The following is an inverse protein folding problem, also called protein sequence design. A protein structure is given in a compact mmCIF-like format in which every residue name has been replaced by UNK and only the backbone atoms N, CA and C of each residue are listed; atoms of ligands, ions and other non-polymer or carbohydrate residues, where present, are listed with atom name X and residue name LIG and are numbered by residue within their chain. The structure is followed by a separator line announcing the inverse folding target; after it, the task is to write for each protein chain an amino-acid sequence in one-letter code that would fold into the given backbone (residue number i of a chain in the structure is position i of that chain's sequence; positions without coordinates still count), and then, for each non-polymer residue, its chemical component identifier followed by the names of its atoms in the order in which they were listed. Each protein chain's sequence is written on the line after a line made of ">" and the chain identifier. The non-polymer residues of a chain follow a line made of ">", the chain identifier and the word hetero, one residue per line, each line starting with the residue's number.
data_IF_723657717107
#
_entry.id   IF_723657717107
#
_cell.length_a   1.000
_cell.length_b   1.000
_cell.length_c   1.000
_cell.angle_alpha   90.00
_cell.angle_beta   90.00
_cell.angle_gamma   90.00
#
_symmetry.space_group_name_H-M   'P 1'
#
loop_
_entity.id
_entity.type
_entity.pdbx_description
1 polymer ?
#
# COMPACT_ATOMS: atom_id res chain seq x y z
N UNK A 1 -3.40 -2.86 -28.50
CA UNK A 1 -2.25 -2.15 -29.67
C UNK A 1 -0.86 -1.42 -28.81
N UNK A 2 0.42 -1.78 -28.53
CA UNK A 2 1.56 -0.95 -27.65
C UNK A 2 1.20 0.34 -28.09
N UNK A 3 1.28 1.23 -27.44
CA UNK A 3 1.17 2.65 -27.25
C UNK A 3 3.07 3.00 -27.58
N UNK A 4 2.94 3.78 -28.26
CA UNK A 4 4.74 4.18 -29.15
C UNK A 4 5.18 4.98 -27.58
N UNK A 5 4.93 4.81 -26.65
CA UNK A 5 5.33 5.38 -25.43
C UNK A 5 6.25 4.38 -24.55
N UNK A 6 6.40 3.34 -24.94
CA UNK A 6 7.02 2.08 -24.30
C UNK A 6 8.46 2.69 -24.55
N UNK A 7 8.93 2.60 -25.38
CA UNK A 7 10.32 2.46 -26.07
C UNK A 7 11.38 2.87 -25.10
N UNK A 8 11.33 4.13 -24.58
CA UNK A 8 12.20 5.39 -24.13
C UNK A 8 11.92 5.16 -22.36
N UNK A 9 10.91 4.16 -21.78
CA UNK A 9 10.79 3.85 -20.55
C UNK A 9 11.42 2.41 -20.76
N UNK A 10 11.48 1.80 -21.20
CA UNK A 10 12.00 0.27 -20.97
C UNK A 10 14.04 0.52 -20.95
N UNK A 11 14.48 1.56 -21.82
CA UNK A 11 15.52 1.90 -21.41
C UNK A 11 15.79 2.17 -19.73
N UNK A 12 15.17 2.66 -19.67
CA UNK A 12 14.98 3.85 -18.36
C UNK A 12 15.08 2.56 -17.10
N UNK A 13 14.32 2.07 -17.36
CA UNK A 13 13.82 0.83 -16.55
C UNK A 13 15.00 -0.16 -16.64
N UNK A 14 15.13 -0.68 -17.41
CA UNK A 14 16.60 -1.52 -17.63
C UNK A 14 17.84 -1.39 -16.52
N UNK A 15 18.05 0.79 -16.79
CA UNK A 15 18.60 1.04 -16.07
C UNK A 15 18.55 1.25 -14.35
N UNK A 16 17.28 1.20 -14.11
CA UNK A 16 17.21 1.83 -12.88
C UNK A 16 17.27 0.27 -12.13
N UNK A 17 16.55 -1.01 -12.66
CA UNK A 17 17.02 -2.38 -12.60
C UNK A 17 18.29 -2.67 -11.99
N UNK A 18 19.11 -2.59 -13.04
CA UNK A 18 20.73 -2.34 -13.21
C UNK A 18 21.10 -1.90 -11.62
N UNK A 19 20.82 -0.87 -11.89
CA UNK A 19 21.81 0.07 -10.58
C UNK A 19 20.84 -0.62 -9.02
N UNK A 20 19.97 -0.75 -9.26
CA UNK A 20 19.47 -1.64 -8.32
C UNK A 20 19.68 -2.67 -7.51
N UNK A 21 20.30 -3.61 -8.72
CA UNK A 21 20.83 -4.73 -8.53
C UNK A 21 22.01 -4.73 -7.91
N UNK A 22 23.26 -3.65 -8.40
CA UNK A 22 24.00 -3.53 -7.71
C UNK A 22 23.73 -3.14 -6.54
N UNK A 23 23.55 -2.21 -6.63
CA UNK A 23 23.40 -1.36 -4.70
C UNK A 23 23.07 -2.26 -3.83
N UNK A 24 21.77 -3.43 -4.34
CA UNK A 24 21.34 -3.88 -3.49
C UNK A 24 22.16 -5.19 -2.73
N UNK A 25 22.69 -5.81 -3.95
CA UNK A 25 23.88 -7.10 -3.86
C UNK A 25 25.30 -6.18 -2.69
N UNK A 26 26.14 -5.09 -3.24
CA UNK A 26 26.74 -4.71 -2.31
C UNK A 26 26.48 -4.36 -0.99
N UNK A 27 25.39 -4.48 -1.10
CA UNK A 27 24.82 -3.43 0.68
C UNK A 27 24.36 -4.81 1.36
N UNK A 28 23.96 -6.09 0.80
CA UNK A 28 23.78 -7.17 1.11
C UNK A 28 24.64 -7.81 1.37
N UNK A 29 26.18 -7.65 0.46
CA UNK A 29 27.58 -8.40 1.18
C UNK A 29 28.28 -7.68 2.24
N UNK A 30 27.88 -6.59 2.35
CA UNK A 30 28.26 -5.80 3.16
C UNK A 30 27.68 -6.27 4.96
N UNK A 31 26.35 -6.96 4.73
CA UNK A 31 25.86 -7.49 5.87
C UNK A 31 24.82 -6.17 6.57
N UNK A 32 24.33 -5.65 5.30
CA UNK A 32 22.92 -4.76 5.65
C UNK A 32 21.59 -5.21 5.16
N UNK A 33 20.59 -5.08 6.17
CA UNK A 33 19.21 -5.65 5.66
C UNK A 33 18.33 -4.27 5.43
N UNK A 34 17.02 -4.43 4.93
CA UNK A 34 16.28 -3.30 4.70
C UNK A 34 16.05 -2.69 5.93
N UNK A 35 16.02 -3.24 7.09
CA UNK A 35 15.42 -2.10 8.21
C UNK A 35 16.70 -1.81 8.97
N UNK A 36 17.94 -2.16 8.73
CA UNK A 36 19.12 -1.02 9.25
C UNK A 36 19.52 -0.17 8.20
N UNK A 37 19.02 -0.21 6.41
CA UNK A 37 19.81 0.74 5.96
C UNK A 37 20.25 1.85 6.22
N UNK A 38 19.22 3.09 6.81
CA UNK A 38 19.26 4.11 7.26
C UNK A 38 19.22 3.85 8.55
N UNK A 39 20.16 5.19 9.04
CA UNK A 39 21.36 5.60 9.13
C UNK A 39 22.82 4.87 8.74
N UNK A 40 22.61 3.63 9.10
CA UNK A 40 23.71 2.68 9.34
C UNK A 40 24.55 2.65 8.46
N UNK A 41 23.80 2.13 6.88
CA UNK A 41 24.91 1.43 5.79
C UNK A 41 24.66 3.22 4.93
N UNK A 42 23.88 3.95 4.82
CA UNK A 42 23.52 4.98 3.76
C UNK A 42 22.67 6.04 4.64
N UNK A 43 23.34 7.37 4.52
CA UNK A 43 22.75 8.74 5.14
C UNK A 43 21.71 8.85 4.22
N UNK A 44 21.86 8.52 2.52
CA UNK A 44 20.65 8.66 1.70
C UNK A 44 20.61 7.66 0.46
N UNK A 45 19.32 7.77 -0.36
CA UNK A 45 20.05 6.87 -1.61
C UNK A 45 20.44 7.68 -2.56
N UNK A 46 22.38 7.13 -3.21
CA UNK A 46 22.84 7.91 -4.22
C UNK A 46 21.57 8.20 -5.23
N UNK A 47 22.19 9.51 -5.43
CA UNK A 47 21.71 10.80 -6.25
C UNK A 47 21.48 10.23 -7.73
N UNK A 48 21.97 9.11 -8.48
CA UNK A 48 21.51 8.53 -9.49
C UNK A 48 21.29 7.49 -9.58
N UNK A 49 21.30 6.55 -8.69
CA UNK A 49 20.28 5.69 -8.25
C UNK A 49 18.52 6.11 -8.30
N UNK A 50 18.29 7.10 -6.89
CA UNK A 50 17.29 7.50 -6.90
C UNK A 50 16.93 8.31 -7.94
N UNK A 51 17.16 9.29 -8.78
CA UNK A 51 16.97 10.06 -10.13
C UNK A 51 16.50 8.23 -11.13
N UNK A 52 17.31 7.39 -11.25
CA UNK A 52 16.52 6.34 -12.04
C UNK A 52 15.68 5.72 -11.66
N UNK A 53 15.41 5.38 -10.47
CA UNK A 53 14.03 5.07 -9.72
C UNK A 53 13.04 5.95 -10.38
N UNK A 54 12.87 7.17 -10.05
CA UNK A 54 12.10 8.12 -9.98
C UNK A 54 11.42 8.42 -11.47
N UNK A 55 12.65 7.99 -12.27
CA UNK A 55 12.05 8.29 -14.26
C UNK A 55 11.65 6.96 -14.18
N UNK A 56 11.82 5.81 -13.69
CA UNK A 56 11.05 4.49 -14.31
C UNK A 56 10.05 3.91 -13.16
N UNK A 57 9.54 4.66 -12.35
CA UNK A 57 8.17 4.46 -11.86
C UNK A 57 7.43 5.31 -12.30
N UNK A 58 6.43 4.34 -12.95
CA UNK A 58 5.01 5.23 -13.54
C UNK A 58 4.47 6.17 -12.72
N UNK A 59 4.06 7.23 -13.12
CA UNK A 59 3.57 8.47 -12.15
C UNK A 59 1.97 7.32 -11.90
N UNK A 60 1.58 7.57 -10.65
CA UNK A 60 -0.07 7.34 -10.28
C UNK A 60 -0.88 7.91 -11.57
N UNK A 61 -1.92 7.33 -11.91
CA UNK A 61 -3.09 8.34 -12.71
C UNK A 61 -3.61 9.11 -11.51
N UNK A 62 -3.79 10.03 -11.77
CA UNK A 62 -5.01 11.07 -10.98
C UNK A 62 -6.28 10.89 -10.65
N UNK A 63 -7.06 9.92 -11.48
CA UNK A 63 -8.04 9.72 -10.86
C UNK A 63 -8.13 8.10 -10.14
N UNK A 64 -7.14 7.06 -11.16
CA UNK A 64 -7.11 5.99 -10.25
C UNK A 64 -6.89 5.97 -9.16
N UNK A 65 -5.59 6.60 -8.48
CA UNK A 65 -5.01 6.59 -7.92
C UNK A 65 -3.47 5.81 -7.20
N UNK A 66 -3.09 5.02 -8.62
CA UNK A 66 -2.29 4.02 -8.86
C UNK A 66 -1.68 3.78 -10.19
N UNK A 67 -0.93 3.12 -10.12
CA UNK A 67 0.56 2.71 -11.47
C UNK A 67 0.49 1.34 -11.59
N UNK A 68 1.05 0.90 -12.60
CA UNK A 68 2.18 -0.10 -12.61
C UNK A 68 3.24 0.13 -12.97
N UNK A 69 4.60 -0.59 -12.30
CA UNK A 69 6.04 -0.52 -12.47
C UNK A 69 6.42 -1.99 -13.17
N UNK A 70 6.94 -2.24 -14.24
CA UNK A 70 7.38 -3.85 -14.22
C UNK A 70 8.77 -3.75 -14.63
N UNK A 71 9.64 -4.70 -13.92
CA UNK A 71 10.68 -5.29 -14.52
C UNK A 71 12.15 -4.65 -13.75
N UNK A 72 11.83 -3.72 -13.01
CA UNK A 72 12.77 -2.94 -12.15
C UNK A 72 13.29 -4.17 -11.25
N UNK A 73 12.44 -4.99 -10.68
CA UNK A 73 13.48 -6.02 -9.85
C UNK A 73 14.00 -7.20 -11.06
N UNK A 74 13.36 -7.16 -12.04
CA UNK A 74 14.07 -8.46 -13.04
C UNK A 74 15.86 -8.39 -13.08
N UNK A 75 16.39 -9.85 -13.03
CA UNK A 75 17.49 -10.57 -12.28
C UNK A 75 17.44 -9.85 -10.67
N UNK A 76 17.21 -9.91 -9.91
CA UNK A 76 16.88 -10.41 -8.88
C UNK A 76 17.36 -12.20 -8.43
N UNK A 77 17.77 -12.76 -7.68
CA UNK A 77 17.67 -14.25 -7.41
C UNK A 77 15.94 -14.56 -7.00
N UNK A 78 15.81 -15.99 -7.71
CA UNK A 78 14.45 -16.46 -7.12
C UNK A 78 14.17 -16.56 -5.48
N UNK A 79 13.45 -15.83 -4.59
CA UNK A 79 13.43 -16.00 -3.19
C UNK A 79 13.48 -17.26 -2.85
N UNK A 80 13.13 -18.56 -3.63
CA UNK A 80 13.21 -20.25 -3.43
C UNK A 80 11.56 -20.65 -2.98
N UNK A 81 10.61 -21.29 -2.36
CA UNK A 81 9.61 -21.76 -2.55
C UNK A 81 9.22 -20.44 -1.26
N UNK A 82 8.27 -20.42 -1.03
CA UNK A 82 6.86 -19.43 -0.39
C UNK A 82 7.40 -20.25 1.06
N UNK A 83 7.73 -19.00 1.61
CA UNK A 83 7.41 -19.54 3.56
C UNK A 83 6.27 -19.79 4.06
N UNK A 84 6.06 -20.75 5.28
CA UNK A 84 5.14 -21.09 5.70
C UNK A 84 4.32 -19.87 6.69
N UNK A 85 5.27 -18.65 6.93
CA UNK A 85 4.82 -16.92 7.60
C UNK A 85 6.25 -16.17 7.04
N UNK A 86 5.45 -15.31 7.40
CA UNK A 86 6.52 -13.74 6.87
C UNK A 86 8.05 -14.19 8.35
N UNK A 87 7.65 -14.82 9.55
CA UNK A 87 9.04 -14.78 10.32
C UNK A 87 9.88 -16.03 9.71
N UNK A 88 9.12 -16.99 9.08
CA UNK A 88 10.20 -17.97 8.33
C UNK A 88 10.48 -17.71 7.16
N UNK A 89 10.27 -16.59 6.42
CA UNK A 89 10.95 -15.70 5.32
C UNK A 89 12.55 -15.63 5.59
N UNK A 90 13.17 -16.57 5.36
CA UNK A 90 14.56 -16.44 5.52
C UNK A 90 14.95 -14.76 5.28
N UNK A 91 16.06 -14.33 6.02
CA UNK A 91 16.42 -13.19 6.02
C UNK A 91 17.92 -12.89 4.81
N UNK A 92 18.40 -14.10 4.66
CA UNK A 92 19.18 -14.63 3.56
C UNK A 92 18.48 -14.22 2.52
N UNK A 93 17.54 -14.75 2.07
CA UNK A 93 16.90 -15.50 0.94
C UNK A 93 16.30 -14.26 -0.09
N UNK A 94 16.06 -13.40 1.24
CA UNK A 94 14.97 -12.39 0.46
C UNK A 94 15.77 -10.86 0.51
N UNK A 95 16.88 -11.07 1.32
CA UNK A 95 17.97 -9.52 1.45
C UNK A 95 17.67 -8.78 0.89
N UNK A 96 18.69 -9.33 -0.55
CA UNK A 96 18.77 -8.36 -1.78
C UNK A 96 17.29 -7.88 -2.03
N UNK A 97 16.39 -8.79 -2.11
CA UNK A 97 15.19 -7.80 -2.61
C UNK A 97 14.88 -6.89 -1.64
N UNK A 98 14.38 -7.18 -0.54
CA UNK A 98 14.05 -6.17 0.38
C UNK A 98 14.68 -5.37 0.49
N UNK A 99 16.17 -4.94 0.46
CA UNK A 99 17.05 -3.92 0.47
C UNK A 99 16.80 -3.21 -1.34
N UNK A 100 16.27 -3.57 -1.89
CA UNK A 100 15.93 -2.61 -3.34
C UNK A 100 14.44 -2.22 -3.41
N UNK A 101 13.60 -3.02 -2.67
CA UNK A 101 12.03 -2.60 -2.05
C UNK A 101 12.29 -1.21 -1.62
N UNK A 102 13.26 -1.42 -0.16
CA UNK A 102 13.34 -0.28 0.56
C UNK A 102 13.84 0.70 -0.29
N UNK A 103 14.90 0.47 -0.97
CA UNK A 103 15.58 1.87 -1.10
C UNK A 103 14.57 2.30 -2.65
N UNK A 104 14.05 1.64 -3.75
CA UNK A 104 12.79 1.94 -4.44
C UNK A 104 12.07 2.98 -3.61
N UNK A 105 11.37 2.55 -2.34
CA UNK A 105 10.85 3.61 -1.25
C UNK A 105 11.51 4.92 -0.89
N UNK A 106 12.49 4.23 -0.72
CA UNK A 106 13.48 5.77 0.09
C UNK A 106 13.91 6.89 -1.04
N UNK A 107 13.80 6.33 -2.23
CA UNK A 107 13.76 6.90 -3.32
C UNK A 107 12.34 7.64 -4.10
N UNK A 108 11.17 7.59 -3.66
CA UNK A 108 10.15 8.13 -3.78
C UNK A 108 9.52 9.04 -2.83
N UNK A 109 10.17 8.39 -0.73
CA UNK A 109 9.66 9.43 0.07
C UNK A 109 10.43 9.16 1.08
N UNK A 110 10.26 9.72 2.50
CA UNK A 110 10.90 8.90 3.67
C UNK A 110 9.57 7.13 4.10
N UNK A 111 10.44 6.40 4.11
CA UNK A 111 10.20 5.33 4.41
C UNK A 111 10.29 5.14 5.95
N UNK A 112 8.87 4.31 6.39
CA UNK A 112 8.66 3.99 8.32
C UNK A 112 8.04 2.57 7.82
N UNK A 113 8.40 1.82 8.81
CA UNK A 113 7.15 1.20 9.60
C UNK A 113 6.43 1.14 11.44
N UNK A 114 5.86 0.86 11.30
CA UNK A 114 4.99 0.43 12.94
C UNK A 114 5.69 -0.57 13.73
N UNK A 115 6.19 -0.25 14.95
CA UNK A 115 7.03 -1.19 15.54
C UNK A 115 5.86 -2.18 16.38
N UNK A 116 4.79 -2.23 16.09
CA UNK A 116 3.66 -3.56 16.29
C UNK A 116 3.39 -4.45 15.00
N UNK A 117 3.90 -3.97 13.94
CA UNK A 117 3.65 -4.57 12.60
C UNK A 117 5.04 -5.47 12.19
N UNK A 118 4.74 -6.79 12.21
CA UNK A 118 6.06 -7.30 11.97
C UNK A 118 7.13 -7.28 12.34
N UNK A 119 7.36 -7.25 13.98
CA UNK A 119 8.35 -6.57 14.69
C UNK A 119 9.03 -5.40 14.03
N UNK A 120 8.18 -4.42 13.73
CA UNK A 120 8.80 -3.00 13.06
C UNK A 120 9.64 -3.29 11.78
N UNK A 121 9.56 -4.08 11.34
CA UNK A 121 10.35 -4.20 9.60
C UNK A 121 9.51 -3.15 8.78
N UNK A 122 10.59 -2.35 8.08
CA UNK A 122 10.53 -1.42 6.99
C UNK A 122 9.52 -2.23 5.66
N UNK A 123 10.16 -3.57 5.31
CA UNK A 123 9.53 -4.06 3.99
C UNK A 123 8.87 -5.54 4.93
N UNK A 124 7.04 -5.75 4.73
CA UNK A 124 6.56 -6.48 5.19
C UNK A 124 6.54 -7.85 4.13
N UNK A 125 6.93 -8.43 4.60
CA UNK A 125 5.93 -10.02 3.68
C UNK A 125 4.92 -10.48 3.91
N UNK A 126 4.13 -10.26 2.62
CA UNK A 126 2.91 -11.00 3.05
C UNK A 126 2.81 -12.18 2.28
N UNK A 127 2.83 -13.46 3.15
CA UNK A 127 2.47 -14.52 2.99
C UNK A 127 0.98 -15.58 3.34
N UNK A 128 0.65 -16.45 2.76
CA UNK A 128 -0.37 -17.12 3.45
C UNK A 128 0.17 -17.93 4.25
N UNK A 129 -0.81 -17.91 5.14
CA UNK A 129 -0.30 -18.44 6.52
C UNK A 129 -0.87 -19.51 7.24
N UNK A 130 -0.52 -20.50 7.95
CA UNK A 130 -1.44 -21.75 8.23
C UNK A 130 -2.08 -21.14 9.32
N UNK A 131 -3.27 -20.97 9.90
CA UNK A 131 -4.26 -20.67 10.62
C UNK A 131 -4.76 -19.20 10.83
N UNK A 132 -4.61 -18.61 9.77
CA UNK A 132 -5.22 -17.00 9.10
C UNK A 132 -5.99 -17.59 8.11
N UNK A 133 -6.28 -18.58 7.24
CA UNK A 133 -6.93 -18.90 6.41
C UNK A 133 -8.26 -17.89 6.33
N UNK A 134 -9.05 -17.84 7.37
CA UNK A 134 -10.14 -17.56 7.45
C UNK A 134 -9.99 -16.17 7.90
N UNK A 135 -9.55 -15.46 8.22
CA UNK A 135 -9.13 -13.96 9.10
C UNK A 135 -8.75 -13.19 8.16
N UNK A 136 -9.79 -12.05 8.41
CA UNK A 136 -9.47 -10.47 7.66
C UNK A 136 -8.03 -10.17 7.86
N UNK A 137 -7.46 -10.65 7.49
CA UNK A 137 -5.51 -10.22 7.57
C UNK A 137 -4.70 -10.22 5.89
N UNK A 138 -3.83 -9.37 5.67
CA UNK A 138 -3.12 -10.13 4.16
C UNK A 138 -2.43 -11.56 4.18
N UNK A 139 -2.27 -12.37 5.01
CA UNK A 139 -1.92 -13.81 5.46
C UNK A 139 -2.93 -14.65 4.81
N UNK A 140 -4.14 -14.41 4.83
CA UNK A 140 -5.21 -15.08 4.53
C UNK A 140 -5.48 -15.98 2.90
N UNK A 141 -5.78 -17.05 3.27
CA UNK A 141 -5.27 -17.93 1.69
C UNK A 141 -7.12 -18.15 1.28
N UNK A 142 -8.12 -18.32 2.19
CA UNK A 142 -9.38 -18.88 2.02
C UNK A 142 -10.95 -17.23 2.05
N UNK A 143 -10.48 -16.19 2.23
CA UNK A 143 -10.67 -15.43 2.72
C UNK A 143 -10.24 -14.14 2.01
N UNK A 144 -11.47 -13.45 1.02
CA UNK A 144 -11.07 -12.43 -0.08
C UNK A 144 -10.93 -11.30 1.15
N UNK A 145 -9.91 -10.12 1.25
CA UNK A 145 -9.43 -9.33 2.32
C UNK A 145 -11.55 -8.17 1.76
N UNK A 146 -11.65 -7.56 2.52
CA UNK A 146 -12.66 -6.20 2.48
C UNK A 146 -11.96 -5.32 1.70
N UNK A 147 -12.89 -4.29 1.19
CA UNK A 147 -11.51 -3.37 0.28
C UNK A 147 -11.60 -2.29 1.68
N UNK A 148 -10.54 -2.10 1.93
CA UNK A 148 -10.15 -1.24 2.72
C UNK A 148 -8.65 0.07 2.50
N UNK A 149 -8.64 0.78 3.39
CA UNK A 149 -7.31 1.76 3.11
C UNK A 149 -6.20 1.44 4.42
N UNK A 150 -4.88 1.50 4.05
CA UNK A 150 -4.12 0.69 4.79
C UNK A 150 -4.15 1.69 6.11
N UNK A 151 -3.66 1.28 7.29
CA UNK A 151 -3.95 2.26 8.15
C UNK A 151 -4.80 2.80 8.67
N UNK A 152 -6.11 2.88 8.01
CA UNK A 152 -7.10 3.87 8.05
C UNK A 152 -7.13 4.24 8.55
N UNK A 153 -7.23 4.44 10.89
CA UNK A 153 -6.98 4.66 11.38
C UNK A 153 -5.80 5.74 12.19
N UNK A 154 -4.85 5.26 11.48
CA UNK A 154 -3.69 6.02 12.14
C UNK A 154 -3.90 7.26 11.85
N UNK A 155 -3.89 8.61 12.12
CA UNK A 155 -3.13 10.18 11.72
C UNK A 155 -2.33 10.44 10.91
N UNK A 156 -1.33 9.78 11.22
CA UNK A 156 0.41 9.51 10.31
C UNK A 156 0.07 8.19 9.41
N UNK A 157 -0.57 7.94 8.65
CA UNK A 157 -0.89 6.85 7.65
C UNK A 157 0.33 7.02 6.48
N UNK A 158 0.52 6.14 6.34
CA UNK A 158 1.54 6.21 4.69
C UNK A 158 0.68 7.24 4.09
N UNK A 159 1.48 8.33 2.68
CA UNK A 159 0.67 8.63 1.97
C UNK A 159 1.08 7.91 0.72
N UNK A 160 1.95 6.98 0.35
CA UNK A 160 2.01 5.70 -0.58
C UNK A 160 2.66 4.24 -0.07
N UNK A 161 1.82 3.45 -0.73
CA UNK A 161 1.78 2.13 -0.73
C UNK A 161 2.60 1.71 -1.92
N UNK A 162 3.71 1.03 -1.08
CA UNK A 162 4.22 0.07 -2.75
C UNK A 162 3.86 -1.13 -2.22
N UNK A 163 3.52 -1.56 -2.97
CA UNK A 163 3.14 -3.30 -3.19
C UNK A 163 4.05 -3.87 -4.18
N UNK A 164 4.64 -5.38 -4.28
CA UNK A 164 5.60 -5.54 -4.63
C UNK A 164 4.99 -7.18 -4.96
N UNK A 165 4.70 -7.44 -6.01
CA UNK A 165 4.29 -8.57 -6.58
C UNK A 165 5.71 -9.83 -6.60
N UNK A 166 5.82 -10.80 -5.23
CA UNK A 166 6.77 -11.38 -6.02
C UNK A 166 6.84 -13.11 -6.72
N UNK A 167 5.84 -13.34 -6.69
CA UNK A 167 5.13 -14.67 -7.11
C UNK A 167 3.50 -14.20 -6.85
N UNK A 168 2.91 -14.50 -8.42
CA UNK A 168 1.32 -15.17 -8.50
C UNK A 168 1.06 -16.11 -9.66
N UNK A 169 1.59 -16.92 -8.98
CA UNK A 169 1.82 -18.54 -9.72
C UNK A 169 0.02 -18.11 -10.26
N UNK A 170 -0.73 -18.70 -9.65
CA UNK A 170 -2.63 -18.22 -9.56
C UNK A 170 -3.15 -17.00 -10.54
N UNK A 171 -2.15 -15.75 -11.27
CA UNK A 171 -2.66 -14.96 -11.94
C UNK A 171 -3.48 -14.24 -11.19
N UNK A 172 -4.03 -14.21 -9.49
CA UNK A 172 -5.22 -13.61 -8.90
C UNK A 172 -4.86 -12.07 -8.79
N UNK A 173 -3.96 -11.31 -8.54
CA UNK A 173 -3.77 -10.14 -9.35
C UNK A 173 -4.08 -9.34 -7.73
N UNK A 174 -4.29 -8.10 -7.49
CA UNK A 174 -4.63 -7.22 -6.64
C UNK A 174 -5.80 -6.47 -7.09
N UNK A 175 -7.12 -6.39 -6.70
CA UNK A 175 -8.05 -5.01 -6.82
C UNK A 175 -7.50 -3.44 -6.47
N UNK A 176 -7.55 -2.74 -7.23
CA UNK A 176 -7.39 -1.51 -6.16
C UNK A 176 -8.54 -0.52 -7.43
N UNK A 177 -9.03 0.33 -5.50
CA UNK A 177 -10.71 1.17 -6.57
C UNK A 177 -10.07 2.90 -5.20
N UNK A 178 -10.47 3.75 -6.28
CA UNK A 178 -10.72 5.26 -6.07
C UNK A 178 -11.78 5.79 -6.00
N UNK A 179 -11.98 6.53 -4.65
CA UNK A 179 -13.23 6.93 -4.60
C UNK A 179 -13.11 8.81 -5.60
N UNK A 180 -12.42 8.61 -6.49
CA UNK A 180 -12.66 9.47 -7.31
C UNK A 180 -13.16 9.21 -8.53
N UNK A 181 -13.53 7.79 -8.60
CA UNK A 181 -14.25 7.34 -9.65
C UNK A 181 -15.30 6.50 -9.49
N UNK A 182 -15.81 7.18 -7.71
CA UNK A 182 -16.97 6.74 -7.38
C UNK A 182 -18.35 7.10 -7.65
N UNK A 183 -18.08 8.24 -8.32
CA UNK A 183 -19.43 9.45 -8.81
C UNK A 183 -19.74 9.95 -8.04
N UNK A 184 -19.53 10.18 -6.34
CA UNK A 184 -20.34 10.56 -5.83
C UNK A 184 -20.74 11.83 -5.82
N UNK A 185 -22.44 11.68 -5.67
CA UNK A 185 -23.08 13.08 -5.47
C UNK A 185 -22.54 14.14 -4.17
N UNK A 186 -23.60 15.50 -4.32
CA UNK A 186 -22.87 16.23 -3.42
C UNK A 186 -23.68 15.82 -2.46
N UNK A 187 -24.96 15.07 -1.99
CA UNK A 187 -25.31 15.06 -0.29
C UNK A 187 -24.56 13.69 0.17
N UNK A 188 -24.06 12.88 -1.02
CA UNK A 188 -22.70 11.74 -0.04
C UNK A 188 -22.16 12.52 0.31
N UNK A 189 -21.42 12.94 -0.72
CA UNK A 189 -19.98 14.02 -0.55
C UNK A 189 -20.16 14.56 1.42
N UNK A 190 -21.59 15.26 1.00
CA UNK A 190 -21.51 15.85 2.51
C UNK A 190 -22.03 15.12 3.87
N UNK A 191 -22.50 14.03 3.50
CA UNK A 191 -22.68 13.03 4.78
C UNK A 191 -21.41 12.14 4.98
N UNK A 192 -20.52 11.89 3.98
CA UNK A 192 -19.26 11.00 4.09
C UNK A 192 -18.10 12.48 4.72
N UNK A 193 -18.13 13.18 4.44
CA UNK A 193 -17.05 14.39 4.95
C UNK A 193 -17.39 14.93 6.15
N UNK A 194 -18.53 14.64 6.91
CA UNK A 194 -18.72 14.64 8.19
C UNK A 194 -18.40 14.30 9.03
N UNK A 195 -17.71 14.60 10.24
CA UNK A 195 -16.84 13.33 11.48
C UNK A 195 -17.86 12.60 11.81
N UNK A 196 -18.37 11.98 11.35
CA UNK A 196 -19.58 10.93 12.18
C UNK A 196 -18.76 9.36 12.55
N UNK A 197 -17.62 8.89 11.38
CA UNK A 197 -17.13 7.31 11.73
C UNK A 197 -16.20 7.81 12.76
N UNK A 198 -15.92 6.62 13.58
CA UNK A 198 -14.48 6.06 14.68
C UNK A 198 -14.00 4.59 13.88
N UNK A 199 -12.89 5.03 13.50
CA UNK A 199 -12.02 4.24 12.80
C UNK A 199 -10.81 3.52 14.04
N UNK A 200 -11.38 2.23 14.53
CA UNK A 200 -10.01 1.17 14.73
C UNK A 200 -9.23 1.03 14.92
N UNK A 201 -7.80 0.63 15.45
CA UNK A 201 -6.92 -0.09 14.71
C UNK A 201 -7.58 -1.57 14.45
N UNK A 202 -6.41 -2.04 13.50
CA UNK A 202 -6.95 -3.59 13.19
C UNK A 202 -5.92 -5.16 14.06
N UNK A 203 -6.00 -5.73 13.84
CA UNK A 203 -5.96 -6.68 14.91
C UNK A 203 -4.35 -6.88 14.66
N UNK A 204 -3.46 -6.42 13.84
CA UNK A 204 -2.05 -6.31 13.66
C UNK A 204 -1.28 -5.48 14.39
N UNK A 205 -2.49 -4.44 15.27
CA UNK A 205 -1.87 -3.59 16.62
C UNK A 205 -2.10 -4.50 17.94
N UNK A 206 -1.07 -3.61 19.00
CA UNK A 206 -1.30 -4.18 20.21
C UNK A 206 -2.66 -3.54 20.60
N UNK A 207 -3.46 -4.50 21.37
CA UNK A 207 -4.58 -3.66 22.29
C UNK A 207 -4.58 -2.52 22.95
N UNK A 208 -3.33 -1.98 23.02
CA UNK A 208 -2.96 -1.11 24.09
C UNK A 208 -2.84 0.09 23.47
N UNK A 209 -2.84 0.24 21.91
CA UNK A 209 -2.92 1.51 21.09
C UNK A 209 -4.24 2.18 21.67
N UNK A 210 -4.04 3.39 22.79
CA UNK A 210 -4.59 4.09 22.87
C UNK A 210 -5.10 5.44 21.87
N UNK A 211 -6.20 4.57 20.91
CA UNK A 211 -6.37 5.86 19.96
C UNK A 211 -7.07 6.17 20.68
N UNK A 212 -7.55 7.73 20.48
CA UNK A 212 -9.04 8.26 21.07
C UNK A 212 -9.90 8.13 20.24
N UNK A 213 -10.90 7.81 20.51
CA UNK A 213 -12.39 7.64 19.72
C UNK A 213 -12.75 8.76 19.52
N UNK A 214 -11.60 9.13 18.55
CA UNK A 214 -11.66 10.37 17.84
C UNK A 214 -13.08 10.66 16.20
N UNK A 215 -13.50 11.11 16.45
CA UNK A 215 -14.95 11.11 15.32
C UNK A 215 -14.24 11.62 14.21
N UNK A 216 -14.10 10.89 12.81
CA UNK A 216 -13.74 11.42 11.82
C UNK A 216 -14.21 11.17 10.58
N UNK A 217 -13.63 12.29 9.30
CA UNK A 217 -14.38 11.86 8.17
C UNK A 217 -14.05 10.73 7.31
N UNK A 218 -14.87 10.28 6.89
CA UNK A 218 -14.20 9.29 5.86
C UNK A 218 -13.93 9.43 4.64
N UNK A 219 -14.55 10.86 4.23
CA UNK A 219 -14.43 11.43 3.05
C UNK A 219 -13.99 12.80 3.19
N UNK A 220 -12.60 13.43 2.49
CA UNK A 220 -12.43 14.76 2.55
C UNK A 220 -12.12 15.09 0.66
N UNK A 221 -11.91 16.66 0.77
CA UNK A 221 -11.38 17.08 -0.86
C UNK A 221 -9.70 17.51 -0.30
N UNK A 222 -9.29 17.20 -1.36
CA UNK A 222 -7.41 17.64 -1.33
C UNK A 222 -7.34 18.75 -2.95
N UNK A 223 -6.48 19.14 -3.08
CA UNK A 223 -5.81 19.96 -3.81
C UNK A 223 -6.03 18.66 -4.68
N UNK A 224 -5.56 17.64 -5.00
CA UNK A 224 -6.07 16.24 -5.75
C UNK A 224 -6.87 15.68 -6.34
N UNK A 225 -7.90 15.86 -5.69
CA UNK A 225 -9.35 15.42 -5.94
C UNK A 225 -9.65 14.63 -4.49
N UNK A 226 -10.90 13.84 -4.78
CA UNK A 226 -11.62 13.47 -3.08
C UNK A 226 -10.26 12.28 -2.37
N UNK A 227 -10.26 12.35 -1.50
CA UNK A 227 -9.74 11.17 -0.52
C UNK A 227 -10.52 10.16 0.38
N UNK A 228 -10.46 9.27 0.53
CA UNK A 228 -10.28 8.80 1.61
C UNK A 228 -10.20 7.61 2.48
N UNK A 229 -9.99 7.70 3.50
CA UNK A 229 -10.05 6.19 4.79
C UNK A 229 -11.23 5.51 4.91
N UNK A 230 -11.02 4.33 4.93
CA UNK A 230 -12.24 3.58 5.39
C UNK A 230 -11.70 2.00 5.85
N UNK A 231 -12.29 1.39 6.53
CA UNK A 231 -12.23 -0.41 6.52
C UNK A 231 -13.15 -0.45 6.96
N UNK A 232 -14.10 -1.42 6.25
CA UNK A 232 -15.39 -1.96 6.78
C UNK A 232 -15.38 -3.00 8.27
N UNK A 233 -14.06 -3.63 8.72
CA UNK A 233 -14.44 -4.31 9.82
C UNK A 233 -13.63 -3.46 10.80
N UNK A 234 -13.14 -2.18 10.60
CA UNK A 234 -12.60 -1.12 12.23
C UNK A 234 -13.35 0.16 11.87
N UNK A 235 -14.16 0.51 11.05
CA UNK A 235 -14.90 1.46 10.70
C UNK A 235 -16.48 1.45 12.05
N UNK A 236 -16.57 2.28 12.77
CA UNK A 236 -17.88 2.37 13.31
C UNK A 236 -18.48 3.80 13.43
N UNK A 237 -20.11 3.77 13.05
CA UNK A 237 -20.64 5.25 13.48
C UNK A 237 -21.78 5.20 14.43
N UNK A 238 -20.90 4.94 15.61
CA UNK A 238 -21.34 5.67 16.84
C UNK A 238 -22.63 6.64 17.06
N UNK A 239 -24.07 5.80 17.38
CA UNK A 239 -25.19 7.10 17.44
C UNK A 239 -24.91 8.07 17.74
N UNK A 240 -25.61 9.52 17.32
CA UNK A 240 -25.11 10.50 17.73
C UNK A 240 -25.64 10.72 19.24
N UNK A 241 -24.54 11.02 20.62
CA UNK A 241 -24.97 11.45 21.58
C UNK A 241 -26.38 12.07 21.87
N UNK A 242 -26.89 11.62 22.42
CA UNK A 242 -28.37 12.68 22.56
C UNK A 242 -28.66 13.57 23.50
N UNK A 243 -28.21 14.56 22.13
CA UNK A 243 -27.87 16.25 22.47
C UNK A 243 -28.11 16.47 20.98
N UNK A 244 -27.63 16.28 19.87
CA UNK A 244 -28.01 17.03 18.94
C UNK A 244 -28.20 15.26 17.42
N UNK A 245 -29.86 15.78 17.32
CA UNK A 245 -30.02 15.10 16.20
C UNK A 245 -30.60 16.01 14.58
N UNK A 246 -29.40 16.15 14.66
CA UNK A 246 -29.82 16.51 12.85
C UNK A 246 -30.88 15.06 12.13
N UNK A 247 -32.02 16.03 11.85
CA UNK A 247 -32.86 14.83 11.06
C UNK A 247 -31.84 13.83 9.86
N UNK A 248 -31.91 12.64 10.71
CA UNK A 248 -31.69 11.35 10.31
C UNK A 248 -31.98 11.14 8.39
N UNK A 249 -30.68 11.03 8.03
CA UNK A 249 -30.58 10.82 6.47
C UNK A 249 -30.63 9.13 6.50
N UNK A 250 -31.47 8.01 5.54
CA UNK A 250 -31.25 7.13 5.58
C UNK A 250 -29.51 6.76 5.61
N UNK A 251 -29.57 5.17 5.38
CA UNK A 251 -28.18 4.75 6.43
C UNK A 251 -26.98 5.14 5.26
N UNK A 252 -26.21 5.73 5.79
CA UNK A 252 -24.99 5.61 4.51
C UNK A 252 -25.30 4.88 3.41
N UNK A 253 -24.49 4.91 2.15
CA UNK A 253 -24.46 3.99 0.84
C UNK A 253 -23.40 2.76 1.95
N UNK A 254 -23.33 1.50 1.63
CA UNK A 254 -22.44 0.61 2.57
C UNK A 254 -20.98 0.94 1.38
N UNK A 255 -20.32 1.42 2.28
CA UNK A 255 -18.81 2.28 1.25
C UNK A 255 -18.03 1.27 0.70
N UNK A 256 -18.63 -0.32 1.11
CA UNK A 256 -18.35 -1.65 0.04
C UNK A 256 -18.69 -1.40 -1.36
N UNK A 257 -20.25 -1.06 -1.64
CA UNK A 257 -20.62 -0.71 -2.85
C UNK A 257 -20.00 0.62 -4.45
N UNK A 258 -19.34 1.97 -2.97
CA UNK A 258 -18.57 2.80 -2.96
C UNK A 258 -17.69 1.88 -3.89
N UNK A 259 -16.52 1.33 -3.65
CA UNK A 259 -15.45 0.60 -3.75
C UNK A 259 -15.87 -0.47 -5.11
N UNK A 260 -16.79 -0.72 -5.42
CA UNK A 260 -17.26 -2.04 -6.42
C UNK A 260 -17.53 -0.61 -8.02
N UNK A 261 -17.93 0.58 -6.92
CA UNK A 261 -18.75 1.45 -8.23
C UNK A 261 -17.11 1.80 -9.14
N UNK A 262 -16.28 2.06 -8.03
CA UNK A 262 -14.83 2.67 -8.40
C UNK A 262 -13.77 2.14 -9.09
N UNK A 263 -14.08 0.52 -8.81
CA UNK A 263 -13.20 -0.57 -9.18
C UNK A 263 -12.74 -0.53 -10.67
N UNK A 264 -10.80 -0.20 -11.26
CA UNK A 264 -10.77 -0.72 -12.03
C UNK A 264 -10.36 -1.92 -12.98
N UNK A 265 -10.63 -2.15 -13.68
CA UNK A 265 -9.99 -3.65 -14.07
C UNK A 265 -8.76 -3.24 -14.39
N UNK A 266 -8.28 -4.57 -12.97
CA UNK A 266 -6.71 -4.76 -13.65
C UNK A 266 -6.55 -5.47 -14.92
N UNK A 267 -5.56 -5.10 -15.91
CA UNK A 267 -5.07 -5.95 -16.79
C UNK A 267 -5.35 -6.83 -16.97
N UNK A 268 -5.65 -7.98 -17.65
CA UNK A 268 -5.37 -9.32 -17.15
C UNK A 268 -4.27 -10.17 -18.01
N UNK A 269 -3.30 -10.46 -17.48
CA UNK A 269 -2.01 -10.85 -17.88
C UNK A 269 -0.53 -10.20 -17.02
N UNK A 270 -0.95 -9.49 -16.38
CA UNK A 270 -0.16 -8.80 -15.36
C UNK A 270 1.12 -9.51 -14.88
N UNK A 271 2.41 -9.75 -15.48
CA UNK A 271 2.68 -10.44 -14.48
C UNK A 271 3.72 -9.46 -13.84
N UNK A 272 3.75 -9.98 -12.13
CA UNK A 272 4.44 -9.01 -11.00
C UNK A 272 4.71 -7.33 -11.64
N UNK A 273 3.61 -7.07 -10.93
CA UNK A 273 3.23 -5.75 -10.71
C UNK A 273 4.39 -5.12 -9.45
N UNK A 274 4.84 -4.18 -9.41
CA UNK A 274 5.48 -2.94 -8.31
C UNK A 274 4.03 -2.42 -8.53
N UNK A 275 3.31 -1.94 -7.20
CA UNK A 275 2.19 -1.23 -7.27
C UNK A 275 1.89 -0.20 -6.33
N UNK A 276 2.15 1.61 -6.76
CA UNK A 276 2.21 2.08 -5.51
C UNK A 276 0.49 2.93 -5.62
N UNK A 277 0.02 3.24 -4.47
CA UNK A 277 -1.20 3.63 -4.48
C UNK A 277 -0.81 4.75 -3.04
N UNK A 278 -1.29 6.02 -4.07
CA UNK A 278 -1.13 7.42 -3.38
C UNK A 278 -2.69 7.42 -2.56
N UNK A 279 -1.77 7.17 -1.11
CA UNK A 279 -3.11 7.70 -0.27
C UNK A 279 -2.35 9.09 0.23
N UNK A 280 -3.45 10.23 -0.88
CA UNK A 280 -2.90 11.31 -0.56
C UNK A 280 -3.71 11.87 0.38
N UNK A 281 -2.91 12.14 1.73
CA UNK A 281 -3.70 13.09 3.11
C UNK A 281 -1.94 14.05 3.03
N UNK A 282 -2.24 15.13 2.32
CA UNK A 282 -1.62 16.28 2.85
C UNK A 282 -2.26 16.87 4.45
N UNK A 283 -0.95 16.90 5.47
CA UNK A 283 -1.17 18.03 6.70
C UNK A 283 -1.76 19.15 6.42
#
# INVERSE_FOLDING_TARGET
>A
MPTTEDAGSDFTRRRAAALLSAAARDLADRGASADDLFPRYLTAVPADLAAAVRAAIARPDPMAGWSVSRGLLAGFPDPGPTPESWRKAGAHDTAQLDIAIALIAASLGRVFGWAGQQDGRLVHNIVPSPGDENLQVGSSSLTELAWHCEDSFHPRRAELLLLVCVRDDDELGSRVSSVRRAELSEPEIALLSAPSAVIVPDDSYPDDWAGDDVRTATVWASPDGLCIRYDPAYTRFPEPSAGHRPAAPDSPPELSELSERAESPTPAGARSPVTTAPLLGSS
#
